data_IF_667956516835
#
_entry.id   IF_667956516835
#
_cell.length_a   1.000
_cell.length_b   1.000
_cell.length_c   1.000
_cell.angle_alpha   90.00
_cell.angle_beta   90.00
_cell.angle_gamma   90.00
#
_symmetry.space_group_name_H-M   'P 1'
#
loop_
_entity.id
_entity.type
_entity.pdbx_description
1 polymer ?
#
# COMPACT_ATOMS: atom_id res chain seq x y z
N UNK A 1 -17.74 4.26 29.54
CA UNK A 1 -16.47 3.60 28.04
C UNK A 1 -17.06 4.47 26.90
N UNK A 2 -15.37 4.65 26.48
CA UNK A 2 -16.04 5.88 25.19
C UNK A 2 -16.38 4.62 24.01
N UNK A 3 -17.17 5.16 23.39
CA UNK A 3 -17.42 4.21 21.61
C UNK A 3 -16.51 4.34 20.86
N UNK A 4 -16.10 3.65 19.56
CA UNK A 4 -15.19 3.37 18.90
C UNK A 4 -14.81 4.53 18.29
N UNK A 5 -15.74 5.02 17.74
CA UNK A 5 -16.44 6.77 17.32
C UNK A 5 -15.50 7.68 18.50
N UNK A 6 -16.29 7.71 19.59
CA UNK A 6 -15.13 8.51 20.39
C UNK A 6 -13.49 8.58 20.44
N UNK A 7 -12.95 7.62 20.79
CA UNK A 7 -11.95 7.30 21.18
C UNK A 7 -11.22 7.61 19.55
N UNK A 8 -11.81 7.31 17.87
CA UNK A 8 -11.41 7.36 17.31
C UNK A 8 -11.26 8.82 16.66
N UNK A 9 -12.51 9.05 17.21
CA UNK A 9 -12.47 10.74 16.81
C UNK A 9 -11.96 11.66 17.89
N UNK A 10 -11.27 10.94 19.29
CA UNK A 10 -9.99 11.42 20.07
C UNK A 10 -8.74 11.07 19.56
N UNK A 11 -8.55 10.70 18.15
CA UNK A 11 -6.96 10.18 17.90
C UNK A 11 -6.31 12.05 17.16
N UNK A 12 -6.08 12.48 18.08
CA UNK A 12 -5.61 13.78 17.78
C UNK A 12 -5.21 13.46 16.10
N UNK A 13 -4.82 14.68 15.60
CA UNK A 13 -4.53 14.64 13.89
C UNK A 13 -3.14 14.91 14.06
N UNK A 14 -2.28 14.90 15.07
CA UNK A 14 -0.97 14.13 15.33
C UNK A 14 -0.33 12.89 15.66
N UNK A 15 -1.82 11.99 15.82
CA UNK A 15 -1.27 10.53 15.98
C UNK A 15 -0.83 9.54 15.31
N UNK A 16 0.42 9.45 15.33
CA UNK A 16 1.54 8.33 14.52
C UNK A 16 0.69 6.77 14.52
N UNK A 17 0.30 6.10 13.86
CA UNK A 17 0.15 4.66 13.81
C UNK A 17 0.27 3.92 15.32
N UNK A 18 1.67 4.53 15.80
CA UNK A 18 1.87 3.88 17.46
C UNK A 18 0.82 4.26 18.13
N UNK A 19 0.91 5.73 18.13
CA UNK A 19 -0.12 6.06 19.32
C UNK A 19 -1.71 5.24 19.00
N UNK A 20 -2.34 4.92 17.95
CA UNK A 20 -3.49 4.67 17.74
C UNK A 20 -3.05 3.27 18.34
N UNK A 21 -2.10 2.63 18.07
CA UNK A 21 -2.23 0.94 18.04
C UNK A 21 -2.24 0.60 19.92
N UNK A 22 -1.00 1.70 20.72
CA UNK A 22 -1.28 2.05 21.89
C UNK A 22 -2.44 2.55 22.16
N UNK A 23 -3.36 3.49 21.76
CA UNK A 23 -4.55 3.47 22.40
C UNK A 23 -5.47 2.27 22.22
N UNK A 24 -5.99 1.48 21.44
CA UNK A 24 -6.26 0.64 21.01
C UNK A 24 -6.15 -0.71 21.75
N UNK A 25 -5.12 -0.99 22.52
CA UNK A 25 -4.38 -1.18 23.44
C UNK A 25 -4.92 -1.16 25.12
N UNK A 26 -5.18 0.02 24.99
CA UNK A 26 -5.52 0.20 26.17
C UNK A 26 -7.31 0.55 26.40
N UNK A 27 -7.65 -0.07 25.66
CA UNK A 27 -8.88 -0.02 25.53
C UNK A 27 -9.51 -0.54 25.55
N UNK A 28 -10.99 -0.99 25.86
CA UNK A 28 -11.40 -2.11 25.87
C UNK A 28 -12.42 -2.61 24.07
N UNK A 29 -11.41 -2.30 23.11
CA UNK A 29 -11.97 -2.88 21.82
C UNK A 29 -12.43 -3.76 21.75
N UNK A 30 -13.46 -4.51 21.01
CA UNK A 30 -13.42 -5.80 20.48
C UNK A 30 -12.54 -5.91 19.16
N UNK A 31 -11.85 -7.22 19.83
CA UNK A 31 -11.16 -7.89 18.26
C UNK A 31 -11.35 -9.29 17.86
N UNK A 32 -11.21 -9.54 16.74
CA UNK A 32 -12.23 -10.64 16.22
C UNK A 32 -11.17 -11.56 15.19
N UNK A 33 -11.64 -12.47 15.35
CA UNK A 33 -11.08 -13.48 13.51
C UNK A 33 -11.91 -13.52 12.83
N UNK A 34 -11.83 -13.50 10.84
CA UNK A 34 -12.46 -13.24 10.44
C UNK A 34 -12.86 -15.28 10.59
N UNK A 35 -13.88 -15.95 10.06
CA UNK A 35 -14.03 -16.90 9.49
C UNK A 35 -15.00 -17.18 8.33
N UNK A 36 -14.61 -16.77 7.25
CA UNK A 36 -15.27 -16.54 5.94
C UNK A 36 -16.28 -15.36 6.32
N UNK A 37 -17.65 -15.37 6.34
CA UNK A 37 -18.19 -14.17 6.53
C UNK A 37 -18.95 -13.97 7.48
N UNK A 38 -18.36 -14.56 9.07
CA UNK A 38 -18.83 -14.81 10.34
C UNK A 38 -17.09 -13.73 10.73
N UNK A 39 -17.75 -12.94 12.08
CA UNK A 39 -16.67 -11.78 12.60
C UNK A 39 -16.71 -12.70 13.68
N UNK A 40 -15.87 -13.35 14.59
CA UNK A 40 -15.98 -14.07 15.81
C UNK A 40 -15.18 -13.16 16.67
N UNK A 41 -15.52 -12.72 18.21
CA UNK A 41 -14.53 -12.33 18.87
C UNK A 41 -13.31 -12.92 19.43
N UNK A 42 -12.20 -12.82 19.92
CA UNK A 42 -10.84 -13.06 20.40
C UNK A 42 -11.12 -13.94 21.67
N UNK A 43 -10.71 -15.57 21.81
CA UNK A 43 -10.43 -15.54 22.92
C UNK A 43 -9.58 -14.75 24.29
N UNK A 44 -9.63 -15.05 25.16
CA UNK A 44 -8.42 -14.25 25.88
C UNK A 44 -7.04 -14.94 26.04
N UNK A 45 -6.89 -16.13 25.28
CA UNK A 45 -5.36 -16.45 24.85
C UNK A 45 -5.07 -15.73 22.94
N UNK A 46 -6.15 -15.92 22.27
CA UNK A 46 -5.75 -15.16 21.45
C UNK A 46 -5.55 -14.04 21.45
N UNK A 47 -6.01 -13.35 22.31
CA UNK A 47 -5.88 -11.69 22.59
C UNK A 47 -5.14 -11.46 22.81
N UNK A 48 -4.43 -12.15 23.98
CA UNK A 48 -2.76 -11.77 24.96
C UNK A 48 -1.93 -12.33 24.05
N UNK A 49 -2.39 -13.14 23.18
CA UNK A 49 -1.01 -13.44 21.83
C UNK A 49 -1.33 -12.12 20.67
N UNK A 50 -2.11 -11.54 20.75
CA UNK A 50 -2.75 -10.69 19.48
C UNK A 50 -1.66 -9.15 20.34
N UNK A 51 -2.18 -9.04 21.49
CA UNK A 51 -1.27 -7.94 22.42
C UNK A 51 0.13 -8.06 22.50
N UNK A 52 0.89 -9.43 22.41
CA UNK A 52 2.30 -9.56 22.33
C UNK A 52 2.39 -9.22 21.18
N UNK A 53 2.06 -9.53 19.45
CA UNK A 53 2.45 -9.00 19.05
C UNK A 53 2.60 -7.44 18.44
N UNK A 54 1.64 -7.06 19.02
CA UNK A 54 1.43 -5.57 19.03
C UNK A 54 2.73 -4.81 19.47
N UNK A 55 2.77 -5.55 20.36
CA UNK A 55 4.19 -4.69 21.21
C UNK A 55 5.62 -5.23 20.75
N UNK A 56 5.48 -6.31 19.90
CA UNK A 56 6.64 -6.66 19.19
C UNK A 56 6.54 -5.52 17.70
N UNK A 57 5.89 -5.68 17.12
CA UNK A 57 5.72 -4.75 15.98
C UNK A 57 6.12 -3.05 16.75
N UNK A 58 4.97 -2.50 17.43
CA UNK A 58 5.87 -1.53 18.11
C UNK A 58 6.73 -1.02 18.36
N UNK A 59 7.94 -2.04 19.21
CA UNK A 59 9.20 -2.39 19.38
C UNK A 59 10.02 -1.92 18.10
N UNK A 60 9.53 -2.72 17.42
CA UNK A 60 10.39 -3.09 15.73
C UNK A 60 10.21 -1.60 14.98
N UNK A 61 9.40 -1.22 14.91
CA UNK A 61 8.91 0.01 14.61
C UNK A 61 10.38 1.17 15.13
N UNK A 62 10.05 1.24 16.38
CA UNK A 62 10.70 2.29 17.17
C UNK A 62 12.71 1.63 17.14
N UNK A 63 12.57 1.02 16.58
CA UNK A 63 13.79 0.27 16.05
C UNK A 63 14.26 0.06 14.87
N UNK A 64 13.09 1.20 14.28
CA UNK A 64 13.58 1.26 12.86
C UNK A 64 13.32 0.21 11.82
N UNK A 65 13.05 -1.07 12.31
CA UNK A 65 13.27 -2.36 11.49
C UNK A 65 12.16 -2.89 10.43
N UNK A 66 11.01 -1.92 10.87
CA UNK A 66 9.70 -2.08 10.28
C UNK A 66 8.83 -0.35 9.66
N UNK A 67 8.18 -0.50 9.48
CA UNK A 67 7.19 0.36 8.94
C UNK A 67 5.82 0.11 9.18
N UNK A 68 5.06 0.53 9.91
CA UNK A 68 3.15 0.80 10.48
C UNK A 68 2.86 1.86 9.40
N UNK A 69 1.77 1.24 8.22
CA UNK A 69 0.95 2.24 7.36
C UNK A 69 0.13 1.56 7.05
N UNK A 70 -1.06 2.57 6.91
CA UNK A 70 -2.51 2.45 6.84
C UNK A 70 -3.16 3.09 5.22
N UNK A 71 -4.20 2.29 5.18
CA UNK A 71 -4.91 2.73 4.07
C UNK A 71 -6.16 2.33 4.08
N UNK A 72 -6.67 3.83 3.65
CA UNK A 72 -8.29 3.63 3.88
C UNK A 72 -9.12 2.83 2.84
N UNK A 73 -10.39 2.49 2.51
CA UNK A 73 -11.10 2.01 1.47
C UNK A 73 -12.67 2.21 1.93
N UNK A 74 -13.65 2.44 0.87
CA UNK A 74 -14.62 2.25 1.16
C UNK A 74 -15.10 0.56 1.19
N UNK A 75 -15.75 0.26 2.40
CA UNK A 75 -16.12 -0.71 2.66
C UNK A 75 -17.03 -1.68 1.58
N UNK A 76 -17.76 -0.71 0.58
CA UNK A 76 -18.15 -1.20 -0.46
C UNK A 76 -18.00 -1.51 -1.45
N UNK A 77 -16.27 -0.49 -1.62
CA UNK A 77 -15.50 -1.34 -2.51
C UNK A 77 -14.80 -2.15 -2.31
N UNK A 78 -14.38 -2.36 -1.16
CA UNK A 78 -13.71 -3.78 -0.82
C UNK A 78 -15.03 -4.78 -0.81
N UNK A 79 -15.86 -4.77 -0.49
CA UNK A 79 -17.13 -6.10 -1.11
C UNK A 79 -17.03 -6.26 -2.57
N UNK A 80 -17.46 -5.20 -3.01
CA UNK A 80 -17.40 -5.14 -4.52
C UNK A 80 -15.69 -6.31 -4.89
N UNK A 81 -14.75 -5.38 -4.88
CA UNK A 81 -13.28 -6.43 -5.26
C UNK A 81 -13.19 -7.85 -5.07
N UNK A 82 -13.70 -8.10 -3.57
CA UNK A 82 -13.92 -9.35 -2.93
C UNK A 82 -15.04 -10.14 -3.34
N UNK A 83 -16.08 -9.88 -4.50
CA UNK A 83 -16.91 -10.27 -4.57
C UNK A 83 -17.89 -10.62 -3.38
N UNK A 84 -18.21 -10.13 -2.54
CA UNK A 84 -18.85 -10.95 -1.06
C UNK A 84 -18.21 -9.96 0.31
N UNK A 85 -18.72 -9.95 1.57
CA UNK A 85 -18.37 -9.35 3.05
C UNK A 85 -17.70 -10.30 3.33
N UNK A 86 -16.47 -11.06 2.93
CA UNK A 86 -15.34 -12.05 3.41
C UNK A 86 -13.43 -11.08 3.77
N UNK A 87 -13.79 -10.72 4.91
CA UNK A 87 -12.86 -10.38 5.41
C UNK A 87 -11.40 -11.36 5.23
N UNK A 88 -11.83 -12.23 5.42
CA UNK A 88 -10.63 -13.62 5.12
C UNK A 88 -9.89 -14.23 3.80
N UNK A 89 -10.99 -13.49 2.44
CA UNK A 89 -10.45 -13.09 1.15
C UNK A 89 -8.89 -12.22 1.27
N UNK A 90 -9.17 -11.27 1.87
CA UNK A 90 -8.21 -9.65 2.24
C UNK A 90 -6.74 -10.28 2.74
N UNK A 91 -6.98 -11.34 3.64
CA UNK A 91 -6.07 -11.86 4.43
C UNK A 91 -5.46 -12.97 4.24
N UNK A 92 -6.18 -14.00 2.33
CA UNK A 92 -5.38 -14.66 1.36
C UNK A 92 -4.35 -13.81 0.44
N UNK A 93 -5.67 -13.13 -0.11
CA UNK A 93 -5.09 -12.32 -1.90
C UNK A 93 -4.44 -10.93 -1.77
N UNK A 94 -4.79 -10.48 -0.40
CA UNK A 94 -4.03 -8.69 -0.16
C UNK A 94 -5.21 -7.64 -0.80
N UNK A 95 -4.71 -6.31 -0.81
CA UNK A 95 -4.92 -5.43 -1.63
C UNK A 95 -4.79 -4.60 -2.44
N UNK A 96 -5.30 -4.90 -3.93
CA UNK A 96 -4.11 -4.78 -5.15
C UNK A 96 -4.48 -3.26 -5.75
N UNK A 97 -2.94 -2.95 -6.00
CA UNK A 97 -3.11 -1.51 -7.05
C UNK A 97 -4.46 -1.33 -7.73
N UNK A 98 -5.18 -0.42 -8.42
CA UNK A 98 -6.02 -0.07 -9.49
C UNK A 98 -6.32 -0.64 -10.49
N UNK A 99 -4.70 -0.68 -10.90
CA UNK A 99 -4.91 -1.63 -12.61
C UNK A 99 -4.74 -2.52 -12.34
N UNK A 100 -4.86 -3.42 -11.01
CA UNK A 100 -4.97 -4.69 -11.81
C UNK A 100 -6.96 -5.06 -11.13
N UNK A 101 -7.52 -4.31 -11.13
CA UNK A 101 -9.07 -4.24 -11.31
C UNK A 101 -9.72 -4.28 -12.80
N UNK A 102 -8.89 -3.86 -13.63
CA UNK A 102 -9.14 -2.85 -14.81
C UNK A 102 -9.71 -4.36 -15.74
N UNK A 103 -10.62 -4.02 -16.83
CA UNK A 103 -10.72 -4.90 -18.05
C UNK A 103 -9.59 -4.67 -19.21
N UNK A 104 -9.54 -5.64 -20.06
CA UNK A 104 -9.12 -4.97 -21.19
C UNK A 104 -9.64 -4.25 -21.87
N UNK A 105 -8.32 -3.12 -21.77
CA UNK A 105 -8.97 -1.66 -22.75
C UNK A 105 -7.92 -0.25 -21.67
N UNK A 106 -7.42 -0.74 -20.56
CA UNK A 106 -6.13 -0.11 -20.16
C UNK A 106 -4.93 0.18 -20.63
N UNK A 107 -3.84 0.86 -20.74
CA UNK A 107 -2.80 0.94 -21.15
C UNK A 107 -2.24 -0.35 -21.20
N UNK A 108 -2.55 -1.61 -20.96
CA UNK A 108 -2.32 -3.17 -20.70
C UNK A 108 -0.64 -3.04 -21.23
N UNK A 109 -0.66 -2.56 -22.60
CA UNK A 109 0.78 -2.67 -22.95
C UNK A 109 1.86 -1.92 -22.72
N UNK A 110 2.00 -1.00 -21.83
CA UNK A 110 2.62 0.01 -20.99
C UNK A 110 3.73 -0.43 -19.89
N UNK A 111 3.15 -1.79 -19.59
CA UNK A 111 3.88 -2.98 -18.74
C UNK A 111 3.34 -4.32 -18.90
N UNK A 112 4.68 -5.35 -19.24
CA UNK A 112 4.07 -6.01 -19.19
C UNK A 112 4.05 -7.21 -17.63
N UNK A 113 4.94 -6.81 -16.80
CA UNK A 113 4.91 -7.02 -15.29
C UNK A 113 5.28 -5.64 -14.30
N UNK A 114 4.90 -5.78 -13.03
CA UNK A 114 5.01 -4.66 -12.48
C UNK A 114 6.79 -4.01 -11.87
N UNK A 115 7.61 -5.14 -12.90
CA UNK A 115 8.98 -4.62 -12.83
C UNK A 115 9.51 -4.46 -14.21
N UNK A 116 8.64 -4.33 -15.09
CA UNK A 116 9.15 -3.80 -16.47
C UNK A 116 9.96 -2.31 -15.93
N UNK A 117 11.01 -2.65 -17.28
CA UNK A 117 12.17 -1.63 -17.24
C UNK A 117 12.42 -0.99 -18.63
N UNK A 118 11.25 -1.60 -19.76
CA UNK A 118 11.61 -1.86 -21.15
C UNK A 118 11.27 -0.65 -21.75
N UNK A 119 12.11 0.02 -22.88
CA UNK A 119 11.94 1.39 -23.97
C UNK A 119 10.62 1.66 -23.39
N UNK A 120 9.27 0.95 -23.66
CA UNK A 120 7.92 0.83 -23.75
C UNK A 120 7.11 1.65 -22.78
N UNK A 121 8.06 1.14 -21.31
CA UNK A 121 7.46 1.17 -20.48
C UNK A 121 7.91 2.51 -20.27
N UNK A 122 9.25 3.03 -20.53
CA UNK A 122 10.12 4.47 -20.23
C UNK A 122 9.01 5.63 -20.88
N UNK A 123 8.79 5.41 -22.55
CA UNK A 123 8.12 5.75 -23.49
C UNK A 123 6.60 6.08 -22.83
N UNK A 124 5.92 5.54 -22.15
CA UNK A 124 4.77 5.76 -21.69
C UNK A 124 4.77 6.99 -20.33
N UNK A 125 5.70 6.33 -19.94
CA UNK A 125 5.86 7.30 -18.63
C UNK A 125 6.04 8.86 -19.02
N UNK A 126 7.32 8.74 -20.10
CA UNK A 126 7.33 10.63 -21.02
C UNK A 126 5.91 10.74 -21.42
N UNK A 127 5.25 10.15 -21.69
CA UNK A 127 3.67 10.13 -22.83
C UNK A 127 3.05 10.51 -21.35
N UNK A 128 2.99 10.22 -20.33
CA UNK A 128 1.95 10.38 -19.18
C UNK A 128 2.43 11.80 -18.60
N UNK A 129 3.63 11.95 -17.91
CA UNK A 129 4.08 13.20 -18.06
C UNK A 129 3.53 14.61 -18.37
N UNK A 130 3.89 13.95 -20.22
CA UNK A 130 3.45 15.37 -20.74
C UNK A 130 1.90 16.07 -20.77
N UNK A 131 0.83 14.93 -19.85
CA UNK A 131 -0.63 15.41 -20.17
C UNK A 131 -0.70 15.80 -18.65
N UNK A 132 0.06 16.24 -17.61
CA UNK A 132 0.26 16.59 -16.18
C UNK A 132 -0.29 17.66 -16.65
N UNK A 133 -1.08 18.17 -15.83
CA UNK A 133 -1.98 19.85 -15.69
C UNK A 133 -1.32 19.94 -14.15
N UNK A 134 -1.04 19.48 -13.83
CA UNK A 134 -0.81 19.94 -11.88
C UNK A 134 0.87 19.86 -11.74
N UNK A 135 1.44 19.36 -12.87
CA UNK A 135 3.02 19.06 -12.58
C UNK A 135 3.50 20.72 -12.37
N UNK A 136 4.98 20.94 -11.76
CA UNK A 136 5.80 21.97 -12.55
C UNK A 136 5.91 22.35 -13.24
N UNK A 137 6.33 23.90 -13.75
CA UNK A 137 6.50 24.51 -14.81
C UNK A 137 8.25 23.81 -15.71
N UNK A 138 8.83 23.20 -15.15
CA UNK A 138 10.17 22.51 -15.65
C UNK A 138 10.04 20.89 -15.74
N UNK A 139 9.02 20.43 -15.36
CA UNK A 139 8.74 19.19 -15.15
C UNK A 139 7.67 19.40 -16.99
N UNK A 140 7.00 20.15 -16.85
CA UNK A 140 6.23 20.15 -17.69
C UNK A 140 6.71 20.59 -19.18
N UNK A 141 7.90 21.43 -19.28
CA UNK A 141 8.27 22.12 -19.88
C UNK A 141 9.10 20.58 -20.86
N UNK A 142 10.11 19.72 -20.15
CA UNK A 142 11.03 19.00 -19.95
C UNK A 142 9.80 17.45 -20.90
N UNK A 143 8.74 17.49 -20.45
CA UNK A 143 7.95 16.42 -21.09
C UNK A 143 6.99 16.48 -22.17
N UNK A 144 7.01 18.17 -22.32
CA UNK A 144 6.09 18.69 -23.42
C UNK A 144 6.87 18.39 -24.66
N UNK A 145 8.31 18.53 -25.04
CA UNK A 145 9.22 18.64 -25.97
C UNK A 145 9.73 17.37 -25.88
N UNK A 146 8.56 16.90 -27.79
CA UNK A 146 9.09 15.37 -28.37
C UNK A 146 10.56 14.97 -28.46
N UNK A 147 11.29 16.19 -28.38
CA UNK A 147 12.83 15.82 -28.90
C UNK A 147 13.70 15.30 -27.50
N UNK A 148 12.70 15.18 -26.34
CA UNK A 148 13.40 15.04 -24.70
C UNK A 148 12.97 13.43 -24.87
N UNK A 149 12.22 12.90 -25.66
CA UNK A 149 11.69 11.53 -25.31
C UNK A 149 12.67 10.72 -25.57
N UNK A 150 13.69 10.45 -26.23
CA UNK A 150 14.61 9.87 -26.65
C UNK A 150 15.46 9.88 -25.72
N UNK A 151 15.99 10.95 -25.17
CA UNK A 151 16.94 11.52 -24.03
C UNK A 151 16.41 10.70 -23.04
N UNK A 152 15.10 10.79 -22.55
CA UNK A 152 14.58 10.52 -21.33
C UNK A 152 15.12 8.87 -20.96
N UNK A 153 14.26 8.58 -22.72
CA UNK A 153 14.00 6.94 -22.45
C UNK A 153 15.58 6.05 -22.23
N UNK A 154 16.87 6.27 -22.73
CA UNK A 154 18.16 6.50 -23.10
C UNK A 154 18.45 6.42 -21.54
N UNK A 155 18.22 7.24 -20.97
CA UNK A 155 18.73 7.65 -19.53
C UNK A 155 18.18 6.68 -18.26
N UNK A 156 17.14 5.64 -18.38
CA UNK A 156 16.43 5.26 -17.85
C UNK A 156 16.37 3.88 -17.92
N UNK A 157 15.77 3.13 -19.45
CA UNK A 157 15.91 2.10 -19.61
C UNK A 157 17.01 0.83 -18.78
N UNK A 158 16.03 0.29 -18.31
CA UNK A 158 16.65 -1.05 -18.02
C UNK A 158 17.09 -0.66 -15.97
N UNK A 159 16.37 0.38 -15.27
CA UNK A 159 16.79 1.23 -14.51
C UNK A 159 15.72 0.98 -13.97
N UNK A 160 15.24 0.20 -12.83
CA UNK A 160 13.99 -0.18 -12.18
C UNK A 160 13.40 0.81 -10.74
N UNK A 161 14.86 1.48 -10.22
CA UNK A 161 15.03 2.75 -9.02
C UNK A 161 14.15 3.93 -9.60
N UNK A 162 14.88 4.12 -11.20
CA UNK A 162 14.30 5.42 -11.51
C UNK A 162 13.12 5.46 -12.29
N UNK A 163 12.67 4.54 -12.57
CA UNK A 163 11.41 4.09 -13.29
C UNK A 163 10.46 3.67 -12.04
N UNK A 164 10.63 3.60 -10.81
CA UNK A 164 9.62 3.84 -10.16
C UNK A 164 9.56 5.03 -9.22
N UNK A 165 10.76 5.88 -8.86
CA UNK A 165 10.92 7.61 -9.08
C UNK A 165 9.79 8.29 -10.01
N UNK A 166 10.08 7.69 -11.16
CA UNK A 166 9.27 8.75 -12.17
C UNK A 166 7.34 8.23 -12.05
N UNK A 167 7.04 6.90 -11.63
CA UNK A 167 5.89 6.20 -11.02
C UNK A 167 5.33 7.15 -9.97
N UNK A 168 6.48 7.33 -9.07
CA UNK A 168 5.38 7.60 -8.00
C UNK A 168 5.13 9.27 -7.85
N UNK A 169 5.95 9.80 -8.95
CA UNK A 169 5.35 11.07 -9.32
C UNK A 169 4.00 11.63 -10.10
N UNK A 170 3.87 10.43 -10.99
CA UNK A 170 2.71 10.01 -11.45
C UNK A 170 1.69 9.88 -10.32
N UNK A 171 1.68 8.92 -9.53
CA UNK A 171 0.74 8.58 -8.97
C UNK A 171 0.41 9.96 -7.64
N UNK A 172 1.29 10.97 -7.43
CA UNK A 172 1.23 11.87 -6.75
C UNK A 172 0.27 13.46 -7.30
N UNK A 173 1.56 13.47 -8.56
CA UNK A 173 1.01 14.70 -9.44
C UNK A 173 -0.30 14.58 -10.24
N UNK A 174 -0.37 13.15 -10.99
CA UNK A 174 -1.39 12.98 -11.88
C UNK A 174 -2.48 12.33 -11.38
N UNK A 175 -3.10 12.62 -9.86
CA UNK A 175 -4.12 12.65 -9.58
C UNK A 175 -4.82 10.94 -9.75
N UNK A 176 -6.42 10.93 -9.12
CA UNK A 176 -7.00 9.75 -8.80
C UNK A 176 -6.97 9.01 -10.22
N UNK A 177 -7.00 9.71 -11.32
CA UNK A 177 -7.21 8.90 -12.84
C UNK A 177 -6.30 8.24 -13.42
N UNK A 178 -4.91 8.58 -13.04
CA UNK A 178 -3.23 7.35 -13.69
C UNK A 178 -3.43 6.36 -12.50
N UNK A 179 -3.99 4.97 -13.82
CA UNK A 179 -3.79 3.99 -12.54
C UNK A 179 -2.26 3.54 -12.62
N UNK A 180 -1.35 4.01 -11.62
CA UNK A 180 -0.10 3.52 -12.25
C UNK A 180 -0.12 1.88 -10.80
N UNK A 181 1.30 1.34 -10.82
CA UNK A 181 0.92 -0.08 -10.35
C UNK A 181 1.63 0.37 -8.36
N UNK A 182 1.16 1.36 -7.60
CA UNK A 182 0.96 1.56 -6.59
C UNK A 182 -0.15 1.46 -5.68
N UNK A 183 -0.34 1.33 -4.72
CA UNK A 183 -1.54 1.29 -3.58
C UNK A 183 -0.78 2.53 -2.73
N UNK A 184 -1.79 3.67 -2.77
CA UNK A 184 -1.24 4.44 -1.77
C UNK A 184 -1.40 4.47 -0.55
N UNK A 185 -0.51 4.63 0.26
CA UNK A 185 -0.68 4.53 2.04
C UNK A 185 -0.18 5.33 3.10
N UNK A 186 -0.20 5.58 4.16
CA UNK A 186 0.12 6.90 5.24
C UNK A 186 0.41 6.36 6.27
N UNK A 187 1.19 6.78 7.14
CA UNK A 187 1.62 6.52 8.51
C UNK A 187 0.33 7.33 9.41
N UNK A 188 -0.68 8.07 8.55
CA UNK A 188 -1.41 8.61 9.87
C UNK A 188 -2.80 8.26 9.59
N UNK A 189 -3.04 7.76 10.44
CA UNK A 189 -4.77 6.75 10.46
C UNK A 189 -5.38 7.74 9.64
N UNK A 190 -5.24 9.05 10.18
CA UNK A 190 -6.12 9.82 10.08
C UNK A 190 -6.88 10.50 8.37
N UNK A 191 -5.00 10.45 7.89
CA UNK A 191 -5.07 10.99 6.39
C UNK A 191 -5.84 9.61 5.66
N UNK A 192 -5.38 8.44 6.09
CA UNK A 192 -6.18 6.94 5.42
C UNK A 192 -7.77 7.27 5.47
N UNK A 193 -8.19 8.30 6.51
CA UNK A 193 -9.78 8.42 6.52
C UNK A 193 -10.15 9.67 5.99
N UNK A 194 -10.37 9.87 4.60
CA UNK A 194 -11.00 11.05 4.14
C UNK A 194 -12.59 11.15 5.15
N UNK A 195 -13.23 12.72 5.34
CA UNK A 195 -13.87 12.51 6.31
C UNK A 195 -15.66 12.07 6.06
N UNK A 196 -15.77 10.83 5.49
CA UNK A 196 -16.71 10.34 4.74
C UNK A 196 -17.19 8.69 5.58
N UNK A 197 -18.79 8.17 5.87
CA UNK A 197 -18.78 6.94 6.44
C UNK A 197 -18.22 5.83 5.29
N UNK A 198 -18.63 4.65 5.78
CA UNK A 198 -18.56 3.41 5.64
C UNK A 198 -17.30 3.07 5.12
N UNK A 199 -16.45 2.80 5.80
CA UNK A 199 -14.76 3.12 6.50
C UNK A 199 -14.13 2.06 6.85
N UNK A 200 -13.16 1.24 5.68
CA UNK A 200 -12.50 0.56 6.27
C UNK A 200 -10.67 1.33 6.26
N UNK A 201 -9.72 0.73 7.53
CA UNK A 201 -9.10 0.63 7.35
C UNK A 201 -7.93 -0.32 7.39
N UNK A 202 -7.10 -0.70 6.31
CA UNK A 202 -5.87 -1.90 6.52
C UNK A 202 -4.92 -1.20 7.39
N UNK A 203 -4.58 -2.11 8.33
CA UNK A 203 -3.17 -1.71 9.30
C UNK A 203 -2.26 -2.70 8.46
N UNK A 204 -0.93 -2.38 8.17
CA UNK A 204 -0.23 -2.98 7.94
C UNK A 204 0.85 -2.93 8.11
N UNK A 205 2.09 -3.72 8.08
CA UNK A 205 3.60 -2.74 8.03
C UNK A 205 4.60 -3.26 6.57
N UNK A 206 5.38 -2.38 6.88
CA UNK A 206 6.71 -2.89 5.62
C UNK A 206 8.06 -2.97 6.36
N UNK A 207 9.14 -4.65 6.27
CA UNK A 207 10.19 -4.43 6.81
C UNK A 207 11.33 -3.60 6.10
N UNK A 208 12.56 -3.79 6.80
CA UNK A 208 13.57 -2.86 6.35
C UNK A 208 14.31 -3.87 5.12
N UNK A 209 14.99 -3.51 4.12
CA UNK A 209 14.54 -1.47 3.51
C UNK A 209 13.15 -1.52 3.03
N UNK A 210 12.79 -0.33 3.92
CA UNK A 210 11.71 0.19 2.97
C UNK A 210 11.13 0.11 1.37
N UNK A 211 12.67 0.54 0.41
CA UNK A 211 12.49 0.71 -0.46
C UNK A 211 12.32 -0.16 -1.39
N UNK A 212 12.26 -1.84 -1.00
CA UNK A 212 11.91 -2.88 -1.52
C UNK A 212 10.44 -3.05 -1.33
N UNK A 213 9.55 -2.32 -0.72
CA UNK A 213 7.86 -2.01 -1.05
C UNK A 213 7.39 -1.14 -1.09
N UNK A 214 8.13 0.17 -0.95
CA UNK A 214 6.96 1.47 -1.48
C UNK A 214 8.77 2.38 -1.70
N UNK A 215 7.55 3.43 -2.45
CA UNK A 215 8.10 4.37 -2.66
C UNK A 215 7.93 5.88 -1.78
N UNK A 216 8.65 6.54 -1.36
CA UNK A 216 7.81 7.60 -0.39
C UNK A 216 9.01 8.98 -0.36
N UNK A 217 8.56 10.11 0.14
CA UNK A 217 9.34 11.49 0.22
C UNK A 217 11.16 11.21 0.29
N UNK A 218 11.06 10.37 1.31
CA UNK A 218 12.42 10.23 1.77
C UNK A 218 13.62 9.12 0.85
N UNK A 219 12.49 8.04 0.12
CA UNK A 219 13.32 7.42 -0.89
C UNK A 219 13.68 9.13 -1.85
N UNK A 220 12.64 9.31 -2.30
CA UNK A 220 13.01 10.37 -3.51
C UNK A 220 14.25 11.23 -3.26
N UNK A 221 14.03 11.60 -2.02
CA UNK A 221 15.60 12.51 -1.71
C UNK A 221 16.76 11.88 -2.03
N UNK A 222 17.30 10.98 -1.60
CA UNK A 222 17.74 10.11 -1.86
C UNK A 222 18.32 9.90 -3.75
N UNK A 223 17.38 9.65 -4.04
CA UNK A 223 17.47 9.32 -5.49
C UNK A 223 18.05 10.82 -6.27
N UNK A 224 17.53 11.91 -5.92
CA UNK A 224 17.22 13.51 -6.52
C UNK A 224 18.69 13.63 -7.23
N UNK A 225 20.12 13.29 -6.34
CA UNK A 225 21.30 13.46 -6.67
C UNK A 225 21.66 12.62 -8.31
N UNK A 226 21.43 11.29 -8.23
CA UNK A 226 21.09 10.34 -9.27
C UNK A 226 20.71 10.91 -10.61
N UNK A 227 19.52 11.14 -10.10
CA UNK A 227 18.89 12.42 -11.38
C UNK A 227 19.43 13.38 -12.03
N UNK A 228 19.57 14.40 -10.98
CA UNK A 228 20.15 15.67 -11.64
C UNK A 228 21.65 15.47 -12.30
N UNK A 229 22.26 14.09 -12.05
CA UNK A 229 23.63 13.90 -12.65
C UNK A 229 23.51 13.44 -13.97
N UNK A 230 22.46 13.30 -14.34
CA UNK A 230 21.58 12.33 -15.93
C UNK A 230 21.27 13.58 -16.32
N UNK A 231 20.75 15.07 -16.13
CA UNK A 231 20.08 16.21 -16.76
C UNK A 231 18.91 15.64 -16.80
N UNK A 232 18.20 15.06 -16.17
CA UNK A 232 16.67 14.88 -15.58
C UNK A 232 15.61 15.32 -14.72
N UNK A 233 14.80 15.89 -15.42
CA UNK A 233 13.60 16.92 -14.41
C UNK A 233 13.88 16.17 -12.52
N UNK A 234 13.65 16.94 -11.48
CA UNK A 234 13.95 16.23 -10.80
C UNK A 234 12.76 16.41 -10.25
N UNK A 235 11.74 15.80 -9.46
CA UNK A 235 10.28 15.77 -8.65
C UNK A 235 10.19 16.70 -7.60
N UNK A 236 9.54 17.87 -7.76
CA UNK A 236 9.12 18.06 -6.30
C UNK A 236 8.65 17.00 -5.53
N UNK A 237 8.60 17.19 -4.07
CA UNK A 237 7.59 17.31 -3.05
C UNK A 237 6.33 16.74 -3.73
N UNK A 238 5.69 15.59 -3.50
CA UNK A 238 4.10 15.25 -3.60
C UNK A 238 3.38 16.52 -3.63
N UNK A 239 2.32 16.62 -4.27
CA UNK A 239 1.27 17.64 -4.43
C UNK A 239 0.19 17.49 -3.42
N UNK A 240 0.91 16.52 -2.20
CA UNK A 240 -0.38 16.42 -0.78
C UNK A 240 1.30 15.78 0.28
N UNK A 241 2.12 16.72 0.45
CA UNK A 241 3.31 16.86 1.21
C UNK A 241 3.05 16.49 2.33
N UNK A 242 1.27 16.86 3.19
CA UNK A 242 1.66 17.01 4.52
C UNK A 242 0.57 15.01 4.70
N UNK A 243 0.54 14.48 3.40
CA UNK A 243 0.08 13.05 3.63
C UNK A 243 0.97 11.97 4.01
N UNK A 244 2.48 12.70 4.02
CA UNK A 244 3.19 11.56 4.61
C UNK A 244 2.81 10.40 3.73
N UNK A 245 2.65 10.03 2.72
CA UNK A 245 2.48 8.84 1.37
C UNK A 245 3.73 8.16 1.34
N UNK A 246 3.30 6.66 1.46
CA UNK A 246 3.78 5.54 1.25
C UNK A 246 3.50 4.91 -0.28
N UNK A 247 3.89 4.86 -1.19
CA UNK A 247 3.42 4.17 -2.50
C UNK A 247 3.95 3.04 -2.77
N UNK A 248 2.97 1.66 -1.97
CA UNK A 248 3.42 0.51 -1.57
C UNK A 248 3.23 -0.14 -3.22
N UNK A 249 4.39 -0.68 -3.66
CA UNK A 249 4.33 -1.42 -5.19
C UNK A 249 3.69 -2.94 -5.37
N UNK A 250 2.57 -2.66 -6.05
CA UNK A 250 1.51 -3.60 -6.53
C UNK A 250 0.41 -3.75 -5.62
N UNK A 251 1.04 -4.06 -3.89
CA UNK A 251 -0.28 -4.33 -3.33
C UNK A 251 0.05 -4.10 -2.07
N UNK A 252 -0.65 -4.23 -1.10
CA UNK A 252 -0.50 -4.54 0.12
C UNK A 252 -0.84 -5.87 0.56
N UNK A 253 0.31 -6.35 0.94
CA UNK A 253 0.73 -8.07 0.55
C UNK A 253 0.39 -8.57 2.19
N UNK A 254 -0.61 -9.56 1.94
CA UNK A 254 -1.68 -10.17 3.29
C UNK A 254 -0.41 -10.85 4.10
N UNK A 255 1.08 -11.23 3.72
CA UNK A 255 2.06 -11.80 4.41
C UNK A 255 2.48 -10.72 5.67
N UNK A 256 2.05 -9.13 4.91
CA UNK A 256 2.24 -8.01 5.95
C UNK A 256 1.37 -7.12 6.23
N UNK A 257 -0.11 -7.61 6.41
CA UNK A 257 -1.38 -7.70 6.65
C UNK A 257 -1.38 -7.90 7.86
N UNK A 258 -1.99 -6.65 8.97
CA UNK A 258 -1.88 -7.13 10.74
C UNK A 258 -3.21 -7.37 10.95
N UNK A 259 -4.22 -6.20 10.55
CA UNK A 259 -5.77 -5.90 10.33
C UNK A 259 -6.32 -5.04 9.31
N UNK A 260 -7.53 -5.41 9.89
CA UNK A 260 -8.78 -4.51 9.38
C UNK A 260 -9.42 -3.98 10.24
N UNK A 261 -9.62 -2.38 10.18
CA UNK A 261 -10.85 -1.80 11.35
C UNK A 261 -11.86 -1.30 10.63
N UNK A 262 -12.84 -1.78 10.94
CA UNK A 262 -14.20 -1.56 10.40
C UNK A 262 -14.60 -0.39 11.53
N UNK A 263 -14.51 0.83 10.93
CA UNK A 263 -14.73 1.86 11.89
C UNK A 263 -16.42 2.38 12.45
N UNK A 264 -16.84 2.07 11.51
CA UNK A 264 -18.78 1.79 11.47
C UNK A 264 -19.37 0.51 12.38
N UNK A 265 -18.45 -0.33 12.34
CA UNK A 265 -19.17 -1.49 13.33
C UNK A 265 -18.33 -1.54 14.29
N UNK A 266 -17.19 -0.64 14.97
CA UNK A 266 -16.36 -0.68 16.10
C UNK A 266 -15.54 -2.31 16.08
N UNK A 267 -15.54 -2.93 15.01
CA UNK A 267 -14.75 -4.23 14.95
C UNK A 267 -12.61 -4.00 14.57
N UNK A 268 -12.14 -4.47 15.06
CA UNK A 268 -10.86 -4.88 14.92
C UNK A 268 -10.94 -6.11 14.32
N UNK A 269 -10.44 -6.72 13.31
CA UNK A 269 -10.27 -8.25 12.19
C UNK A 269 -8.90 -7.86 12.23
N UNK A 270 -8.14 -8.92 12.99
CA UNK A 270 -6.90 -9.42 12.53
C UNK A 270 -6.72 -10.37 11.70
N UNK A 271 -5.48 -10.71 11.02
CA UNK A 271 -4.96 -11.40 10.06
C UNK A 271 -4.76 -13.18 11.23
N UNK A 272 -5.85 -14.07 11.17
CA UNK A 272 -5.38 -15.27 11.51
C UNK A 272 -4.06 -15.49 11.68
N UNK A 273 -3.35 -15.53 10.90
CA UNK A 273 -1.79 -16.15 10.87
C UNK A 273 -1.01 -15.92 11.61
N UNK A 274 -1.34 -14.25 12.28
CA UNK A 274 -0.80 -14.04 13.73
C UNK A 274 -0.98 -14.52 14.93
N UNK A 275 -1.51 -15.64 15.25
CA UNK A 275 -1.78 -16.36 16.03
C UNK A 275 -0.67 -17.99 15.92
N UNK A 276 -0.25 -18.12 14.53
CA UNK A 276 0.07 -19.48 13.99
C UNK A 276 2.01 -19.00 14.20
N UNK A 277 2.23 -17.52 13.96
CA UNK A 277 3.46 -17.16 13.45
C UNK A 277 4.57 -17.84 14.46
N UNK A 278 5.72 -18.12 13.82
CA UNK A 278 6.94 -18.65 14.68
C UNK A 278 8.06 -17.21 14.84
N UNK A 279 9.67 -17.15 15.24
CA UNK A 279 10.07 -16.03 15.27
C UNK A 279 10.22 -15.41 14.02
N UNK A 280 10.30 -14.21 13.75
CA UNK A 280 11.14 -13.24 12.78
C UNK A 280 10.10 -12.75 11.64
N UNK A 281 8.45 -13.01 12.20
CA UNK A 281 7.39 -12.48 10.98
C UNK A 281 7.64 -10.98 10.68
N UNK A 282 7.84 -10.07 11.67
CA UNK A 282 8.19 -9.48 11.02
C UNK A 282 8.84 -8.51 10.00
N UNK A 283 10.00 -9.36 9.83
CA UNK A 283 11.07 -9.34 8.27
C UNK A 283 10.40 -9.90 7.69
N UNK A 284 10.22 -11.12 8.30
CA UNK A 284 9.70 -12.32 6.77
C UNK A 284 8.22 -12.31 6.63
N UNK A 285 7.84 -11.55 6.86
CA UNK A 285 5.97 -11.30 7.21
C UNK A 285 5.49 -12.75 7.40
N UNK A 286 4.10 -12.97 7.71
CA UNK A 286 3.09 -14.29 8.07
C UNK A 286 3.26 -15.17 7.09
N UNK A 287 3.28 -16.74 7.35
CA UNK A 287 3.09 -17.24 6.31
C UNK A 287 1.79 -17.40 6.08
N UNK A 288 1.64 -16.87 4.66
CA UNK A 288 0.31 -17.13 3.90
C UNK A 288 0.32 -18.33 3.19
N UNK A 289 -0.15 -19.58 3.00
CA UNK A 289 -0.33 -20.66 2.28
C UNK A 289 -1.07 -20.29 1.09
N UNK A 290 0.11 -20.78 0.01
CA UNK A 290 -0.69 -20.65 -1.59
C UNK A 290 -2.08 -21.11 -1.82
N UNK A 291 -2.43 -22.31 -1.40
CA UNK A 291 -3.31 -23.36 -1.37
C UNK A 291 -4.64 -22.99 -1.57
N UNK A 292 -5.16 -21.89 -0.76
CA UNK A 292 -6.25 -20.85 -1.40
C UNK A 292 -6.34 -19.81 -1.70
N UNK A 293 -4.99 -19.44 -2.46
CA UNK A 293 -5.05 -17.70 -3.25
C UNK A 293 -5.43 -18.24 -4.28
N UNK A 294 -5.42 -18.98 -5.19
CA UNK A 294 -6.02 -19.54 -6.43
C UNK A 294 -7.28 -19.48 -6.19
N UNK A 295 -8.42 -20.30 -5.43
CA UNK A 295 -9.67 -19.93 -5.22
C UNK A 295 -9.95 -18.82 -5.08
N UNK A 296 -9.33 -17.75 -4.12
CA UNK A 296 -10.35 -17.24 -3.29
C UNK A 296 -9.37 -15.70 -4.48
N UNK A 297 -8.77 -15.61 -5.24
CA UNK A 297 -8.60 -15.29 -6.55
C UNK A 297 -9.31 -15.06 -7.42
N UNK A 298 -9.56 -16.21 -8.20
CA UNK A 298 -10.55 -16.59 -9.42
C UNK A 298 -11.89 -16.36 -8.60
N UNK A 299 -12.47 -16.31 -7.64
CA UNK A 299 -13.80 -15.61 -6.80
C UNK A 299 -13.98 -14.49 -6.35
N UNK A 300 -12.98 -13.62 -6.54
CA UNK A 300 -12.89 -12.38 -6.72
C UNK A 300 -12.96 -11.16 -7.96
N UNK A 301 -13.53 -10.18 -7.77
CA UNK A 301 -13.16 -9.24 -9.17
C UNK A 301 -11.95 -9.12 -9.66
N UNK A 302 -10.94 -9.01 -8.69
CA UNK A 302 -9.97 -8.67 -9.63
C UNK A 302 -9.20 -9.71 -10.81
N UNK A 303 -8.43 -8.42 -11.66
CA UNK A 303 -8.67 -9.65 -13.07
C UNK A 303 -6.70 -10.04 -13.21
N UNK A 304 -6.11 -9.63 -12.36
CA UNK A 304 -4.66 -9.24 -12.34
C UNK A 304 -4.36 -10.20 -10.72
N UNK A 305 -3.42 -10.00 -10.70
CA UNK A 305 -2.36 -10.62 -9.35
C UNK A 305 -1.08 -10.53 -9.44
N UNK A 306 -0.81 -9.86 -8.18
CA UNK A 306 0.79 -9.31 -7.89
C UNK A 306 0.95 -10.38 -6.63
N UNK A 307 1.96 -11.12 -6.07
CA UNK A 307 2.73 -11.78 -5.14
C UNK A 307 4.11 -11.51 -4.99
N UNK A 308 4.71 -11.65 -3.61
CA UNK A 308 6.34 -11.13 -3.52
C UNK A 308 6.57 -12.48 -2.98
N UNK A 309 7.66 -13.22 -4.15
CA UNK A 309 8.28 -14.13 -3.00
C UNK A 309 9.03 -13.83 -1.91
N UNK A 310 9.32 -14.60 -0.70
CA UNK A 310 10.83 -14.33 0.36
C UNK A 310 11.97 -14.05 -0.06
N UNK A 311 12.34 -14.37 -1.49
CA UNK A 311 13.26 -13.95 -2.62
C UNK A 311 13.08 -12.34 -2.73
N UNK A 312 12.50 -11.75 -2.60
CA UNK A 312 11.70 -9.94 -2.95
C UNK A 312 11.58 -10.38 -4.39
N UNK A 313 11.81 -11.47 -4.92
CA UNK A 313 10.88 -11.08 -6.46
C UNK A 313 9.37 -11.27 -6.75
N UNK A 314 8.67 -10.88 -7.43
CA UNK A 314 7.40 -10.23 -7.76
C UNK A 314 7.15 -11.09 -8.73
N UNK A 315 5.32 -12.15 -8.84
CA UNK A 315 4.99 -12.98 -9.92
C UNK A 315 3.93 -12.44 -9.87
N UNK A 316 3.72 -11.63 -11.08
CA UNK A 316 2.24 -10.99 -11.45
C UNK A 316 1.76 -11.58 -13.14
N UNK A 317 0.51 -11.49 -12.92
CA UNK A 317 -0.27 -11.52 -14.51
C UNK A 317 -0.84 -10.69 -14.55
#
# INVERSE_FOLDING_TARGET
>A
MKSFNELYSSIDRSKSASQLLNTLLKNKVHWHLPNDTIINPLSIEEFLITQKRIKELLQSQKDKKCKLLFRGEFKARLIFKLNGDNYSKVFSIGEKAQNYLGDIGFERDAFEKINDVSQKTMEWIFSSYSEIQLASENIKTYFRQSTNKQDFVNKLIGNEKFRDYYLYGLQTEGGSSRKVFFVSSSTSPQQSLFNESNKILFLFWIPEPHSDYAQSKTSLKQIHKEIEAKDLPILKDSCFPKENEYSIKGAIFPDFLYAIIDVDHQKIIINPKLLETEISWITNGLDIHPEDFKSQFHSSSYKRFVRRYSSGEYLDN
#
